data_IF_776311789330
#
_entry.id   IF_776311789330
#
_cell.length_a   1.000
_cell.length_b   1.000
_cell.length_c   1.000
_cell.angle_alpha   90.00
_cell.angle_beta   90.00
_cell.angle_gamma   90.00
#
_symmetry.space_group_name_H-M   'P 1'
#
loop_
_entity.id
_entity.type
_entity.pdbx_description
1 polymer ?
#
# COMPACT_ATOMS: atom_id res chain seq x y z
N UNK A 1 -5.03 34.22 6.99
CA UNK A 1 -5.48 32.62 7.94
C UNK A 1 -5.31 31.90 6.48
N UNK A 2 -5.65 31.59 5.70
CA UNK A 2 -6.06 30.64 4.85
C UNK A 2 -4.91 30.35 3.93
N UNK A 3 -3.58 30.32 3.76
CA UNK A 3 -2.60 30.43 3.44
C UNK A 3 -1.71 29.26 4.20
N UNK A 4 -1.76 29.35 5.65
CA UNK A 4 -1.75 28.34 6.28
C UNK A 4 -1.69 27.02 6.62
N UNK A 5 -2.87 26.70 5.80
CA UNK A 5 -3.36 25.71 6.25
C UNK A 5 -3.26 24.31 4.79
N UNK A 6 -3.14 25.86 3.45
CA UNK A 6 -3.36 25.37 2.01
C UNK A 6 -1.31 25.01 2.70
N UNK A 7 -0.69 25.57 3.17
CA UNK A 7 0.84 25.54 2.74
C UNK A 7 1.16 23.90 3.70
N UNK A 8 0.29 23.43 4.49
CA UNK A 8 0.31 22.84 5.55
C UNK A 8 0.11 21.36 4.74
N UNK A 9 -1.36 21.49 3.94
CA UNK A 9 -1.74 20.47 2.76
C UNK A 9 -0.87 20.13 1.98
N UNK A 10 0.07 21.00 1.41
CA UNK A 10 0.96 20.92 0.50
C UNK A 10 2.11 20.37 1.04
N UNK A 11 2.73 20.44 2.00
CA UNK A 11 3.80 20.11 2.78
C UNK A 11 3.70 18.39 3.06
N UNK A 12 2.06 18.19 3.33
CA UNK A 12 1.93 16.62 3.55
C UNK A 12 1.40 16.14 2.17
N UNK A 13 1.63 16.63 0.94
CA UNK A 13 1.04 16.21 -0.58
C UNK A 13 -0.16 15.11 -0.20
N UNK A 14 -1.13 15.82 0.19
CA UNK A 14 -2.56 15.44 0.57
C UNK A 14 -3.47 15.55 -0.60
N UNK A 15 -3.01 16.26 -1.59
CA UNK A 15 -3.14 16.94 -3.12
C UNK A 15 -3.37 15.59 -4.04
N UNK A 16 -2.21 14.85 -3.50
CA UNK A 16 -1.74 13.73 -4.63
C UNK A 16 -2.30 12.44 -3.72
N UNK A 17 -2.68 12.12 -2.29
CA UNK A 17 -3.53 10.58 -1.95
C UNK A 17 -3.87 10.13 -2.86
N UNK A 18 -3.26 8.92 -2.99
CA UNK A 18 -4.36 7.99 -3.90
C UNK A 18 -4.46 6.59 -3.14
N UNK A 19 -5.90 6.00 -2.96
CA UNK A 19 -5.82 5.07 -2.04
C UNK A 19 -6.61 4.15 -3.20
N UNK A 20 -6.76 2.42 -2.99
CA UNK A 20 -7.11 1.89 -3.42
C UNK A 20 -7.53 0.33 -3.04
N UNK A 21 -8.87 -0.59 -3.46
CA UNK A 21 -8.89 -1.78 -3.20
C UNK A 21 -7.33 -2.84 -3.62
N UNK A 22 -7.39 -3.96 -3.20
CA UNK A 22 -6.40 -4.55 -4.00
C UNK A 22 -7.34 -5.27 -5.45
N UNK A 23 -6.74 -5.55 -6.50
CA UNK A 23 -7.20 -5.24 -7.46
C UNK A 23 -7.33 -6.97 -8.01
N UNK A 24 -8.02 -7.91 -9.16
CA UNK A 24 -8.45 -9.40 -9.28
C UNK A 24 -6.70 -10.15 -8.98
N UNK A 25 -6.35 -8.89 -9.57
CA UNK A 25 -4.45 -10.27 -10.23
C UNK A 25 -3.86 -10.18 -8.54
N UNK A 26 -4.06 -9.14 -7.52
CA UNK A 26 -3.08 -9.23 -6.96
C UNK A 26 -4.06 -10.19 -5.43
N UNK A 27 -5.28 -9.91 -5.65
CA UNK A 27 -5.66 -11.00 -4.60
C UNK A 27 -5.75 -12.66 -5.20
N UNK A 28 -5.63 -12.69 -6.43
CA UNK A 28 -5.01 -13.93 -7.27
C UNK A 28 -3.87 -14.66 -6.94
N UNK A 29 -2.98 -13.55 -6.29
CA UNK A 29 -1.75 -14.00 -6.21
C UNK A 29 -1.67 -14.27 -4.48
N UNK A 30 -2.22 -13.48 -3.87
CA UNK A 30 -2.48 -13.58 -2.81
C UNK A 30 -2.87 -15.17 -2.09
N UNK A 31 -4.14 -15.39 -2.51
CA UNK A 31 -5.35 -16.72 -2.41
C UNK A 31 -4.43 -17.40 -3.00
N UNK A 32 -3.36 -17.58 -3.94
CA UNK A 32 -2.15 -19.11 -3.94
C UNK A 32 -1.46 -18.99 -2.93
N UNK A 33 -1.34 -17.95 -2.30
CA UNK A 33 -0.31 -18.22 -1.03
C UNK A 33 -1.00 -18.53 0.42
N UNK A 34 -2.30 -17.78 0.72
CA UNK A 34 -2.66 -17.43 2.08
C UNK A 34 -4.17 -17.97 2.04
N UNK A 35 -4.84 -18.55 1.23
CA UNK A 35 -6.30 -19.07 0.75
C UNK A 35 -7.09 -18.13 1.23
N UNK A 36 -8.23 -18.41 2.14
CA UNK A 36 -9.41 -17.88 2.78
C UNK A 36 -8.98 -17.20 4.24
N UNK A 37 -7.66 -17.35 4.40
CA UNK A 37 -7.18 -16.84 5.85
C UNK A 37 -7.02 -15.15 5.46
N UNK A 38 -7.07 -14.48 5.27
CA UNK A 38 -6.78 -12.98 5.15
C UNK A 38 -8.18 -12.70 4.05
N UNK A 39 -9.28 -11.49 4.74
CA UNK A 39 -10.42 -10.71 4.16
C UNK A 39 -9.31 -9.41 3.29
N UNK A 40 -9.25 -9.91 2.08
CA UNK A 40 -8.75 -9.42 0.95
C UNK A 40 -9.62 -7.58 0.70
N UNK A 41 -10.98 -8.20 1.26
CA UNK A 41 -12.14 -6.70 0.51
C UNK A 41 -11.14 -5.84 1.59
N UNK A 42 -10.69 -6.01 3.13
CA UNK A 42 -10.35 -5.09 3.71
C UNK A 42 -9.35 -4.37 3.30
N UNK A 43 -8.29 -5.14 2.74
CA UNK A 43 -6.90 -4.45 2.34
C UNK A 43 -7.06 -3.74 1.35
N UNK A 44 -6.33 -2.37 1.76
CA UNK A 44 -5.98 -0.80 0.62
C UNK A 44 -4.71 -0.91 0.58
N UNK A 45 -4.63 -0.50 -0.53
CA UNK A 45 -3.09 0.04 -0.56
C UNK A 45 -2.99 1.86 -1.26
N UNK A 46 -1.99 2.20 -0.54
CA UNK A 46 -2.24 3.28 -0.23
C UNK A 46 -0.88 4.53 -0.79
N UNK A 47 -0.62 5.54 -1.62
CA UNK A 47 0.42 5.84 -1.67
C UNK A 47 1.16 7.06 -0.87
N UNK A 48 0.74 6.68 0.35
CA UNK A 48 1.36 7.20 1.47
C UNK A 48 1.87 6.56 2.62
N UNK A 49 3.58 6.50 2.73
CA UNK A 49 4.28 6.07 3.68
C UNK A 49 3.90 6.53 4.94
N UNK A 50 3.92 5.29 5.68
CA UNK A 50 3.31 4.82 7.08
C UNK A 50 4.31 5.69 8.20
N UNK A 51 5.54 5.76 7.93
CA UNK A 51 6.61 6.74 8.65
C UNK A 51 7.05 8.08 8.10
N UNK A 52 7.39 9.02 8.17
CA UNK A 52 7.71 10.30 7.68
C UNK A 52 8.97 9.71 6.98
N UNK A 53 9.77 9.16 8.06
CA UNK A 53 11.17 8.47 7.34
C UNK A 53 11.34 6.82 6.89
N UNK A 54 10.21 6.67 6.44
CA UNK A 54 10.31 5.42 5.41
C UNK A 54 10.73 5.79 4.32
N UNK A 55 12.02 4.63 4.25
CA UNK A 55 12.61 4.39 2.74
C UNK A 55 11.90 4.06 1.48
N UNK A 56 12.76 4.69 0.15
CA UNK A 56 11.93 4.77 -0.96
C UNK A 56 12.34 3.06 -1.03
N UNK A 57 11.51 1.97 -2.07
CA UNK A 57 11.49 0.67 -2.21
C UNK A 57 10.57 -0.74 -0.82
N UNK A 58 10.36 0.38 -0.32
CA UNK A 58 9.84 -0.48 1.18
C UNK A 58 8.06 -0.80 1.16
N UNK A 59 7.63 -1.59 0.96
CA UNK A 59 6.24 -1.87 1.58
C UNK A 59 6.09 -1.95 2.96
N UNK A 60 5.08 -1.29 4.03
CA UNK A 60 4.58 -1.54 5.53
C UNK A 60 3.03 -1.68 5.16
N UNK A 61 3.16 -3.10 6.20
CA UNK A 61 1.22 -2.98 6.20
C UNK A 61 0.91 -3.57 7.43
N UNK A 62 1.18 -2.72 9.03
CA UNK A 62 1.23 -2.92 10.05
C UNK A 62 -0.85 -2.70 10.76
N UNK A 63 -1.19 -2.32 9.86
CA UNK A 63 -2.77 -1.90 10.14
C UNK A 63 -3.76 -2.52 9.56
N UNK A 64 -3.14 -3.83 8.63
CA UNK A 64 -4.25 -4.02 7.42
C UNK A 64 -4.32 -3.54 6.29
N UNK A 65 -3.45 -2.21 6.15
CA UNK A 65 -3.40 -1.46 4.88
C UNK A 65 -1.82 -1.57 4.35
N UNK A 66 -1.57 -1.30 3.00
CA UNK A 66 -0.11 -1.39 2.67
C UNK A 66 -0.16 -0.30 2.25
N UNK A 67 1.14 0.49 2.88
CA UNK A 67 1.63 1.82 2.92
C UNK A 67 2.75 1.82 2.07
N UNK A 68 3.27 2.38 0.95
CA UNK A 68 4.00 2.75 0.21
C UNK A 68 4.44 4.52 -0.18
N UNK A 69 5.66 4.72 -0.55
CA UNK A 69 5.59 5.99 -1.09
C UNK A 69 5.17 6.20 -2.47
N UNK A 70 5.02 7.46 -2.45
CA UNK A 70 4.62 7.47 -3.67
C UNK A 70 5.34 7.32 -5.64
N UNK A 71 6.73 7.36 -5.14
CA UNK A 71 7.50 6.84 -5.96
C UNK A 71 7.28 5.15 -6.39
N UNK A 72 6.78 4.80 -5.11
CA UNK A 72 6.89 3.14 -5.32
C UNK A 72 5.27 2.32 -5.95
N UNK A 73 4.49 3.68 -5.85
CA UNK A 73 3.23 3.48 -6.13
C UNK A 73 2.90 2.60 -7.56
N UNK A 74 2.39 1.09 -7.35
CA UNK A 74 2.03 0.21 -8.87
C UNK A 74 0.58 0.38 -8.80
N UNK A 75 -0.34 0.36 -9.94
CA UNK A 75 -1.84 -0.01 -10.47
C UNK A 75 -1.87 -1.32 -10.22
N UNK A 76 -0.71 -1.85 -10.28
CA UNK A 76 -1.46 -3.46 -9.66
C UNK A 76 0.31 -4.15 -9.96
N UNK A 77 0.43 -4.99 -8.71
CA UNK A 77 1.61 -5.45 -8.35
C UNK A 77 1.59 -7.19 -9.03
N UNK A 78 0.54 -7.62 -9.25
CA UNK A 78 0.64 -8.57 -9.77
C UNK A 78 1.19 -8.92 -11.34
N UNK A 79 1.43 -7.90 -11.87
CA UNK A 79 1.90 -7.32 -13.34
C UNK A 79 3.49 -6.89 -13.30
N UNK A 80 3.85 -6.91 -11.96
CA UNK A 80 5.35 -6.61 -11.81
C UNK A 80 6.28 -7.70 -12.10
N UNK A 81 7.92 -7.25 -11.94
CA UNK A 81 8.56 -8.66 -11.55
C UNK A 81 8.33 -9.27 -10.37
N UNK A 82 8.73 -10.59 -10.25
CA UNK A 82 8.55 -11.33 -9.64
C UNK A 82 9.57 -10.67 -7.64
N UNK A 83 10.16 -10.53 -7.98
CA UNK A 83 10.71 -10.00 -6.99
C UNK A 83 10.01 -8.26 -6.02
N UNK A 84 8.89 -8.16 -7.22
CA UNK A 84 7.97 -7.23 -6.20
C UNK A 84 7.23 -7.81 -6.20
N UNK A 85 6.50 -9.39 -6.63
CA UNK A 85 5.17 -9.66 -6.24
C UNK A 85 5.88 -10.30 -5.07
N UNK A 86 6.98 -10.99 -4.69
CA UNK A 86 7.20 -11.56 -3.77
C UNK A 86 7.38 -10.50 -2.35
N UNK A 87 7.54 -8.89 -2.62
CA UNK A 87 7.66 -7.96 -1.86
C UNK A 87 6.42 -7.73 -1.27
N UNK A 88 5.67 -8.01 -2.32
CA UNK A 88 3.97 -7.53 -1.62
C UNK A 88 3.46 -8.45 -1.12
N UNK A 89 3.50 -10.03 -1.18
CA UNK A 89 3.48 -10.98 -0.54
C UNK A 89 3.80 -11.27 0.52
N UNK A 90 5.02 -10.70 0.67
CA UNK A 90 5.39 -10.34 2.21
C UNK A 90 5.15 -9.54 3.29
N UNK A 91 4.75 -8.48 2.79
CA UNK A 91 3.91 -7.83 3.62
C UNK A 91 2.66 -7.60 3.81
N UNK A 92 1.90 -9.05 2.75
CA UNK A 92 0.54 -9.04 2.62
C UNK A 92 0.67 -10.07 4.79
N UNK A 93 1.57 -11.20 4.93
CA UNK A 93 1.48 -11.70 5.91
C UNK A 93 1.27 -10.55 7.23
N UNK A 94 1.67 -9.15 7.38
CA UNK A 94 1.29 -8.68 8.36
C UNK A 94 -0.06 -8.20 8.36
N UNK A 95 -1.12 -8.14 7.18
CA UNK A 95 -2.11 -7.56 6.95
C UNK A 95 -3.36 -8.63 7.58
N UNK A 96 -3.10 -9.93 7.28
CA UNK A 96 -3.85 -10.95 8.30
C UNK A 96 -4.56 -11.00 9.29
N UNK A 97 -3.89 -10.21 10.28
CA UNK A 97 -4.28 -10.27 11.27
C UNK A 97 -4.21 -9.45 11.96
N UNK A 98 -5.14 -8.14 11.25
CA UNK A 98 -5.95 -6.85 11.68
C UNK A 98 -7.45 -6.85 11.80
#
# INVERSE_FOLDING_TARGET
>A
MFNFIWRFVQLLRLDQFKYRKLTDGEIRISQSVFGDLIDYSQVKVMNHPYLPWQPVGILMAPNGYIHLKDADYCEDFSCMSLGYQAVFIHEMVLTSNS
#
